data_IF_690821783420
#
_entry.id   IF_690821783420
#
_cell.length_a   1.000
_cell.length_b   1.000
_cell.length_c   1.000
_cell.angle_alpha   90.00
_cell.angle_beta   90.00
_cell.angle_gamma   90.00
#
_symmetry.space_group_name_H-M   'P 1'
#
loop_
_entity.id
_entity.type
_entity.pdbx_description
1 polymer ?
#
# COMPACT_ATOMS: atom_id res chain seq x y z
N UNK A 1 18.05 -5.71 -3.45
CA UNK A 1 16.56 -6.55 -3.48
C UNK A 1 15.91 -5.47 -4.30
N UNK A 2 15.28 -6.18 -5.66
CA UNK A 2 14.19 -5.38 -6.57
C UNK A 2 13.15 -4.35 -5.89
N UNK A 3 12.59 -5.19 -4.76
CA UNK A 3 11.29 -4.49 -4.14
C UNK A 3 11.85 -3.42 -3.40
N UNK A 4 13.26 -3.17 -2.81
CA UNK A 4 13.46 -2.18 -1.92
C UNK A 4 13.37 -0.51 -2.77
N UNK A 5 13.98 -1.62 -4.09
CA UNK A 5 14.50 -0.11 -4.91
C UNK A 5 13.23 0.49 -5.87
N UNK A 6 12.35 -0.43 -6.12
CA UNK A 6 11.06 -0.05 -7.01
C UNK A 6 10.17 0.62 -5.50
N UNK A 7 10.20 0.18 -4.87
CA UNK A 7 9.72 1.17 -3.52
C UNK A 7 10.21 2.61 -3.43
N UNK A 8 11.30 2.70 -3.42
CA UNK A 8 12.07 3.84 -3.12
C UNK A 8 12.26 4.99 -4.80
N UNK A 9 11.75 4.11 -5.93
CA UNK A 9 11.90 4.98 -6.96
C UNK A 9 10.28 5.56 -7.25
N UNK A 10 9.30 4.42 -6.59
CA UNK A 10 8.18 4.82 -7.28
C UNK A 10 6.67 5.40 -6.26
N UNK A 11 6.97 4.74 -4.84
CA UNK A 11 6.27 4.81 -3.75
C UNK A 11 6.44 5.62 -2.75
N UNK A 12 8.13 5.85 -2.52
CA UNK A 12 8.67 6.51 -1.00
C UNK A 12 8.09 7.96 -1.05
N UNK A 13 7.78 8.67 -2.40
CA UNK A 13 7.55 10.18 -2.67
C UNK A 13 6.21 11.03 -1.57
N UNK A 14 5.46 10.05 -2.05
CA UNK A 14 4.21 9.80 -1.17
C UNK A 14 4.25 8.80 0.33
N UNK A 15 4.35 7.73 -0.06
CA UNK A 15 4.39 7.10 1.50
C UNK A 15 5.72 6.89 2.23
N UNK A 16 6.74 7.62 2.17
CA UNK A 16 7.85 8.23 2.91
C UNK A 16 8.88 7.20 2.71
N UNK A 17 10.61 7.20 2.55
CA UNK A 17 11.36 6.45 2.67
C UNK A 17 11.34 5.46 3.35
N UNK A 18 10.78 5.87 4.80
CA UNK A 18 10.74 4.35 5.96
C UNK A 18 9.25 3.96 5.84
N UNK A 19 8.43 4.11 5.11
CA UNK A 19 7.26 3.82 4.93
C UNK A 19 6.08 4.25 5.91
N UNK A 20 5.85 5.73 6.56
CA UNK A 20 5.94 6.57 7.55
C UNK A 20 4.69 7.10 6.82
N UNK A 21 4.37 7.48 5.71
CA UNK A 21 3.06 8.30 4.97
C UNK A 21 3.68 9.45 5.46
N UNK A 22 2.00 10.09 5.14
CA UNK A 22 2.73 11.86 5.13
C UNK A 22 1.82 11.71 6.55
N UNK A 23 1.86 12.97 7.30
CA UNK A 23 1.62 13.53 8.39
C UNK A 23 -0.09 13.67 8.11
N UNK A 24 -0.57 13.50 9.32
CA UNK A 24 -2.20 13.30 9.09
C UNK A 24 -2.85 12.93 8.52
N UNK A 25 -2.59 11.26 8.15
CA UNK A 25 -3.30 10.75 7.29
C UNK A 25 -4.45 10.36 7.34
N UNK A 26 -4.95 10.60 8.42
CA UNK A 26 -6.19 10.23 8.70
C UNK A 26 -7.07 11.48 8.82
N UNK A 27 -6.47 12.37 8.86
CA UNK A 27 -7.43 13.60 8.50
C UNK A 27 -7.71 14.38 6.97
N UNK A 28 -8.57 14.52 6.57
CA UNK A 28 -8.81 14.87 4.80
C UNK A 28 -8.50 15.94 4.59
N UNK A 29 -8.17 15.88 3.52
CA UNK A 29 -7.38 17.58 2.93
C UNK A 29 -8.58 18.55 2.19
N UNK A 30 -8.89 19.39 2.11
CA UNK A 30 -9.81 20.70 1.87
C UNK A 30 -10.33 20.16 0.37
N UNK A 31 -9.27 19.26 -0.18
CA UNK A 31 -10.51 18.78 -1.32
C UNK A 31 -11.17 16.97 -0.86
N UNK A 32 -10.70 16.48 -0.15
CA UNK A 32 -11.46 15.43 0.45
C UNK A 32 -10.93 14.71 0.32
N UNK A 33 -9.41 14.17 -0.08
CA UNK A 33 -8.68 13.20 -0.26
C UNK A 33 -8.02 12.61 1.26
N UNK A 34 -7.34 11.70 1.01
CA UNK A 34 -6.88 11.56 2.85
C UNK A 34 -4.78 11.71 2.21
N UNK A 35 -4.21 11.88 2.89
CA UNK A 35 -2.84 11.96 2.55
C UNK A 35 -2.67 10.05 2.54
N UNK A 36 -1.47 10.09 1.76
CA UNK A 36 -0.69 8.52 1.32
C UNK A 36 -0.62 7.94 3.18
N UNK A 37 -1.08 6.56 3.50
CA UNK A 37 -1.19 6.47 4.97
C UNK A 37 0.45 5.24 5.07
N UNK A 38 0.83 5.37 6.05
CA UNK A 38 1.92 4.43 6.39
C UNK A 38 1.60 3.15 5.85
N UNK A 39 2.66 2.51 5.63
CA UNK A 39 2.66 1.29 5.22
C UNK A 39 3.91 0.79 6.14
N UNK A 40 3.85 0.97 7.17
CA UNK A 40 4.46 0.16 8.90
C UNK A 40 3.67 0.04 9.41
N UNK A 41 3.93 -0.33 10.97
CA UNK A 41 2.85 -1.11 11.66
C UNK A 41 1.33 0.10 11.73
N UNK A 42 1.63 1.29 11.87
CA UNK A 42 0.84 2.04 12.59
C UNK A 42 -0.39 2.42 11.12
N UNK A 43 -0.13 2.11 10.19
CA UNK A 43 -0.59 1.62 8.58
C UNK A 43 -1.72 0.88 8.84
N UNK A 44 -2.93 1.28 7.49
CA UNK A 44 -3.73 0.21 7.43
C UNK A 44 -3.60 -0.84 6.29
N UNK A 45 -2.48 -0.77 5.67
CA UNK A 45 -2.62 -2.04 4.13
C UNK A 45 -2.58 -3.05 4.70
N UNK A 46 -1.92 -3.75 6.07
CA UNK A 46 -2.00 -4.82 6.78
C UNK A 46 -3.42 -5.81 6.69
N UNK A 47 -4.33 -5.07 6.65
CA UNK A 47 -5.59 -5.20 7.44
C UNK A 47 -5.99 -6.11 5.63
N UNK A 48 -5.58 -5.80 4.58
CA UNK A 48 -6.19 -6.17 3.00
C UNK A 48 -5.32 -7.42 2.41
N UNK A 49 -6.15 -8.51 1.86
CA UNK A 49 -5.36 -9.44 1.54
C UNK A 49 -3.97 -8.99 -0.29
N UNK A 50 -3.20 -10.17 -0.32
CA UNK A 50 -2.03 -9.88 -1.15
C UNK A 50 -2.66 -8.99 -2.64
N UNK A 51 -3.89 -10.22 -2.74
CA UNK A 51 -4.90 -9.86 -3.79
C UNK A 51 -5.32 -8.24 -4.12
N UNK A 52 -6.17 -7.72 -3.18
CA UNK A 52 -6.55 -6.24 -2.42
C UNK A 52 -5.33 -5.48 -3.08
N UNK A 53 -4.28 -5.59 -2.30
CA UNK A 53 -2.82 -4.90 -2.23
C UNK A 53 -2.42 -4.32 -3.54
N UNK A 54 -2.28 -5.86 -4.54
CA UNK A 54 -1.90 -5.82 -6.18
C UNK A 54 -2.98 -5.21 -6.96
N UNK A 55 -3.88 -5.46 -6.41
CA UNK A 55 -5.00 -4.92 -7.24
C UNK A 55 -5.43 -2.93 -6.96
N UNK A 56 -4.89 -2.40 -6.06
CA UNK A 56 -4.40 -1.34 -5.37
C UNK A 56 -3.20 -0.75 -6.43
N UNK A 57 -2.53 -1.22 -6.05
CA UNK A 57 -1.15 -0.92 -6.62
C UNK A 57 -1.00 -0.59 -8.00
N UNK A 58 -1.63 -2.31 -8.78
CA UNK A 58 -1.39 -2.04 -10.21
C UNK A 58 -2.60 -1.02 -10.90
N UNK A 59 -3.88 -0.63 -10.32
CA UNK A 59 -4.53 -0.13 -10.89
C UNK A 59 -5.52 1.61 -10.11
N UNK A 60 -4.80 1.33 -9.28
CA UNK A 60 -4.54 2.53 -8.24
C UNK A 60 -6.06 3.00 -7.33
N UNK A 61 -5.17 3.27 -6.41
CA UNK A 61 -6.50 3.62 -5.13
C UNK A 61 -7.84 3.51 -5.54
N UNK A 62 -8.40 4.26 -6.35
CA UNK A 62 -9.40 4.66 -6.86
C UNK A 62 -10.02 3.53 -7.30
N UNK A 63 -9.49 3.02 -8.13
CA UNK A 63 -10.17 1.54 -8.24
C UNK A 63 -11.11 0.72 -7.22
N UNK A 64 -10.30 0.71 -6.20
CA UNK A 64 -10.99 -0.20 -5.26
C UNK A 64 -11.68 1.00 -4.04
N UNK A 65 -11.80 2.21 -4.46
CA UNK A 65 -12.07 2.75 -3.16
C UNK A 65 -13.75 2.93 -3.30
N UNK A 66 -14.45 2.41 -1.94
CA UNK A 66 -15.89 2.71 -1.81
C UNK A 66 -16.16 4.35 -2.48
N UNK A 67 -17.38 3.85 -2.71
CA UNK A 67 -18.53 4.74 -3.05
C UNK A 67 -18.55 6.52 -2.20
N UNK A 68 -17.46 7.16 -2.74
CA UNK A 68 -17.56 8.30 -2.02
C UNK A 68 -16.49 8.68 -1.36
N UNK A 69 -15.61 7.62 -1.53
CA UNK A 69 -13.80 7.55 -1.11
C UNK A 69 -13.07 8.54 -2.09
N UNK A 70 -12.11 9.72 -1.90
CA UNK A 70 -11.10 10.13 -3.02
C UNK A 70 -9.70 9.30 -2.79
N UNK A 71 -9.74 8.80 -3.47
CA UNK A 71 -7.94 8.15 -3.29
C UNK A 71 -6.96 8.54 -4.48
N UNK A 72 -6.00 9.42 -4.00
CA UNK A 72 -5.04 9.99 -5.25
C UNK A 72 -3.61 9.39 -5.70
N UNK A 73 -3.61 7.67 -5.22
CA UNK A 73 -2.94 6.60 -5.51
C UNK A 73 -3.25 6.25 -6.59
N UNK A 74 -1.94 5.99 -7.71
CA UNK A 74 -2.23 6.10 -9.06
C UNK A 74 -1.97 4.89 -9.22
N UNK A 75 -2.09 4.23 -10.62
CA UNK A 75 -1.67 2.98 -10.96
C UNK A 75 -0.78 3.15 -11.24
N UNK A 76 0.09 1.83 -11.53
CA UNK A 76 1.28 1.55 -11.80
C UNK A 76 1.26 0.06 -13.24
N UNK A 77 0.37 0.18 -13.52
CA UNK A 77 0.07 -1.27 -14.82
C UNK A 77 0.92 -0.88 -15.97
N UNK A 78 0.93 0.05 -16.10
CA UNK A 78 2.17 0.81 -17.13
C UNK A 78 3.23 1.09 -16.67
N UNK A 79 4.03 1.05 -15.43
CA UNK A 79 5.13 1.90 -15.26
C UNK A 79 5.99 0.59 -14.10
N UNK A 80 5.39 -0.61 -14.10
CA UNK A 80 5.73 -1.64 -13.19
C UNK A 80 5.10 -2.77 -13.87
N UNK A 81 5.98 -3.99 -13.64
CA UNK A 81 5.69 -5.51 -14.06
C UNK A 81 5.20 -6.39 -12.92
N UNK A 82 3.82 -7.31 -12.99
CA UNK A 82 3.95 -8.25 -11.95
C UNK A 82 4.13 -8.33 -10.88
N UNK A 83 5.79 -8.85 -11.35
CA UNK A 83 6.92 -9.10 -10.52
C UNK A 83 7.05 -7.77 -9.68
N UNK A 84 7.31 -6.98 -10.08
CA UNK A 84 7.78 -5.84 -9.35
C UNK A 84 6.81 -5.28 -8.22
N UNK A 85 5.77 -5.40 -8.63
CA UNK A 85 4.78 -5.16 -7.83
C UNK A 85 4.95 -5.60 -6.24
N UNK A 86 4.46 -7.08 -7.00
CA UNK A 86 4.97 -8.10 -5.93
C UNK A 86 5.82 -8.07 -4.85
N UNK A 87 7.51 -7.56 -5.76
CA UNK A 87 8.63 -7.24 -5.00
C UNK A 87 8.27 -6.58 -3.99
N UNK A 88 7.70 -5.26 -4.38
CA UNK A 88 7.08 -3.88 -3.50
C UNK A 88 6.19 -4.46 -2.58
N UNK A 89 5.02 -5.35 -2.72
CA UNK A 89 5.31 -5.97 -1.31
C UNK A 89 5.12 -6.24 -0.63
N UNK A 90 6.11 -7.75 -1.02
CA UNK A 90 6.83 -8.08 -0.11
C UNK A 90 8.14 -7.30 0.58
N UNK A 91 8.30 -6.57 -0.19
CA UNK A 91 9.33 -5.21 1.10
C UNK A 91 8.78 -4.55 2.03
N UNK A 92 7.42 -3.82 1.59
CA UNK A 92 6.37 -3.39 2.65
C UNK A 92 6.55 -4.46 3.81
N UNK A 93 5.86 -5.88 3.80
CA UNK A 93 5.65 -6.90 4.53
C UNK A 93 6.72 -7.15 4.89
N UNK A 94 8.18 -7.11 4.24
CA UNK A 94 9.14 -7.49 5.54
C UNK A 94 9.39 -6.70 6.72
N UNK A 95 8.71 -5.46 6.49
CA UNK A 95 9.10 -4.15 7.69
C UNK A 95 7.83 -4.44 8.73
N UNK A 96 6.84 -5.39 8.58
CA UNK A 96 5.97 -5.33 9.47
C UNK A 96 6.41 -6.74 10.68
N UNK A 97 6.08 -6.31 12.03
CA UNK A 97 6.39 -7.13 12.98
C UNK A 97 5.50 -8.18 12.70
N UNK A 98 6.37 -9.37 13.17
CA UNK A 98 5.97 -10.90 13.04
C UNK A 98 4.54 -10.78 13.52
N UNK A 99 3.75 -10.39 14.67
CA UNK A 99 2.41 -10.56 15.41
C UNK A 99 1.64 -10.20 13.78
N UNK A 100 2.25 -8.94 13.11
CA UNK A 100 1.31 -8.36 12.17
C UNK A 100 1.49 -8.90 11.11
N UNK A 101 2.60 -9.87 10.40
CA UNK A 101 2.61 -10.79 9.23
C UNK A 101 1.77 -11.96 9.47
N UNK A 102 1.80 -12.31 10.95
CA UNK A 102 0.70 -13.40 11.40
C UNK A 102 -0.86 -12.88 10.76
N UNK A 103 -0.89 -12.11 11.44
CA UNK A 103 -2.05 -11.25 11.46
C UNK A 103 -3.06 -11.74 10.02
N UNK A 104 -1.81 -11.00 9.07
CA UNK A 104 -2.16 -10.85 7.27
C UNK A 104 -2.26 -12.12 6.73
N UNK A 105 -1.28 -13.03 7.29
CA UNK A 105 -1.12 -14.52 6.27
C UNK A 105 -2.56 -14.66 6.90
N UNK A 106 -3.16 -14.88 8.15
CA UNK A 106 -4.53 -14.69 8.54
C UNK A 106 -6.11 -14.41 7.62
N UNK A 107 -5.38 -13.56 7.31
CA UNK A 107 -6.29 -12.61 6.60
C UNK A 107 -6.17 -13.02 4.90
N UNK A 108 -5.19 -13.57 4.28
CA UNK A 108 -4.75 -13.75 2.99
C UNK A 108 -5.91 -15.22 2.73
N UNK A 109 -5.37 -16.33 4.32
CA UNK A 109 -6.10 -17.24 4.13
C UNK A 109 -7.52 -17.51 4.04
N UNK A 110 -8.22 -16.40 4.54
CA UNK A 110 -9.58 -16.24 4.34
C UNK A 110 -9.84 -15.50 3.52
N UNK A 111 -9.39 -14.88 2.20
CA UNK A 111 -10.13 -14.28 1.21
C UNK A 111 -9.26 -15.46 -0.04
N UNK A 112 -9.00 -16.87 0.17
CA UNK A 112 -8.51 -17.47 -1.28
C UNK A 112 -9.87 -18.54 -1.10
#
# INVERSE_FOLDING_TARGET
MIGQGAYTARCASCHGKNLQGEPNWRQRRPDGALPAPPHDRTGHSWHHPDKTLFDITKKGGQHNAPPGFVSRMPGFESLMSDKEIHAVLAYIKSRWPAEIRERQAGINSRAR
#
